data_IF_735712951229
#
_entry.id   IF_735712951229
#
_cell.length_a   1.000
_cell.length_b   1.000
_cell.length_c   1.000
_cell.angle_alpha   90.00
_cell.angle_beta   90.00
_cell.angle_gamma   90.00
#
_symmetry.space_group_name_H-M   'P 1'
#
loop_
_entity.id
_entity.type
_entity.pdbx_description
1 polymer ?
#
# COMPACT_ATOMS: atom_id res chain seq x y z
N UNK A 1 -30.44 -9.62 -9.29
CA UNK A 1 -31.22 -10.83 -10.88
C UNK A 1 -30.00 -9.67 -12.34
N UNK A 2 -30.91 -8.70 -12.30
CA UNK A 2 -30.59 -7.67 -13.55
C UNK A 2 -28.72 -7.38 -13.68
N UNK A 3 -28.28 -7.14 -12.63
CA UNK A 3 -26.62 -6.90 -12.51
C UNK A 3 -26.66 -8.19 -13.19
N UNK A 4 -26.44 -9.13 -12.73
CA UNK A 4 -26.47 -10.89 -12.85
C UNK A 4 -26.44 -11.01 -14.47
N UNK A 5 -27.34 -11.07 -14.64
CA UNK A 5 -27.72 -11.00 -16.65
C UNK A 5 -26.71 -10.42 -17.24
N UNK A 6 -26.67 -8.90 -17.04
CA UNK A 6 -24.89 -8.27 -17.51
C UNK A 6 -24.35 -9.08 -17.60
N UNK A 7 -23.96 -9.36 -16.41
CA UNK A 7 -22.43 -9.68 -16.17
C UNK A 7 -22.22 -10.48 -17.25
N UNK A 8 -22.98 -11.64 -17.04
CA UNK A 8 -22.59 -13.25 -17.59
C UNK A 8 -23.00 -12.92 -19.08
N UNK A 9 -23.83 -11.94 -19.55
CA UNK A 9 -24.41 -11.94 -21.19
C UNK A 9 -22.72 -11.24 -21.61
N UNK A 10 -22.11 -10.08 -20.93
CA UNK A 10 -21.33 -9.43 -21.43
C UNK A 10 -19.67 -10.51 -21.09
N UNK A 11 -19.80 -11.30 -20.48
CA UNK A 11 -18.72 -12.68 -20.56
C UNK A 11 -19.06 -13.61 -21.47
N UNK A 12 -20.09 -14.05 -21.81
CA UNK A 12 -20.01 -14.52 -22.80
C UNK A 12 -20.08 -14.39 -24.31
N UNK A 13 -20.69 -13.17 -24.85
CA UNK A 13 -20.57 -12.45 -26.10
C UNK A 13 -19.13 -12.08 -26.30
N UNK A 14 -18.58 -11.44 -25.06
CA UNK A 14 -17.14 -11.22 -25.79
C UNK A 14 -16.08 -12.62 -25.81
N UNK A 15 -16.21 -13.34 -25.45
CA UNK A 15 -15.58 -14.88 -25.49
C UNK A 15 -16.12 -15.25 -26.86
N UNK A 16 -17.15 -15.58 -26.94
CA UNK A 16 -17.60 -16.25 -28.64
C UNK A 16 -16.92 -15.17 -29.19
N UNK A 17 -16.74 -14.18 -29.64
CA UNK A 17 -16.12 -12.86 -30.04
C UNK A 17 -15.14 -13.38 -30.42
N UNK A 18 -14.43 -12.85 -29.18
CA UNK A 18 -12.65 -13.60 -29.32
C UNK A 18 -12.49 -15.15 -29.67
N UNK A 19 -13.27 -16.25 -29.69
CA UNK A 19 -13.03 -17.33 -30.70
C UNK A 19 -13.16 -17.11 -31.93
N UNK A 20 -14.87 -16.38 -32.17
CA UNK A 20 -15.20 -16.53 -33.54
C UNK A 20 -13.64 -15.69 -34.41
N UNK A 21 -13.31 -14.62 -34.05
CA UNK A 21 -12.38 -13.85 -34.90
C UNK A 21 -10.60 -14.34 -34.86
N UNK A 22 -10.80 -15.64 -34.41
CA UNK A 22 -9.26 -16.05 -33.79
C UNK A 22 -8.29 -15.05 -33.09
N UNK A 23 -9.12 -14.00 -32.16
CA UNK A 23 -8.45 -13.19 -31.13
C UNK A 23 -7.61 -14.50 -30.03
N UNK A 24 -8.63 -15.04 -29.45
CA UNK A 24 -8.60 -16.34 -28.67
C UNK A 24 -7.92 -17.44 -28.99
N UNK A 25 -6.85 -18.05 -29.07
CA UNK A 25 -6.76 -19.38 -29.17
C UNK A 25 -7.34 -20.61 -28.65
N UNK A 26 -7.70 -21.70 -30.03
CA UNK A 26 -8.32 -22.70 -29.20
C UNK A 26 -7.79 -23.48 -27.97
N UNK A 27 -6.58 -23.39 -27.96
CA UNK A 27 -5.80 -24.08 -26.43
C UNK A 27 -5.79 -23.27 -25.10
N UNK A 28 -6.40 -21.63 -25.92
CA UNK A 28 -6.17 -20.93 -24.63
C UNK A 28 -6.90 -20.94 -23.84
N UNK A 29 -7.12 -20.77 -22.83
CA UNK A 29 -8.40 -20.75 -21.49
C UNK A 29 -9.22 -19.43 -21.99
N UNK A 30 -10.32 -19.71 -21.65
CA UNK A 30 -11.35 -18.57 -21.42
C UNK A 30 -11.15 -17.19 -20.49
N UNK A 31 -11.68 -16.01 -21.04
CA UNK A 31 -11.27 -14.92 -20.15
C UNK A 31 -12.37 -15.21 -19.68
N UNK A 32 -12.41 -14.91 -17.97
CA UNK A 32 -13.08 -14.77 -16.83
C UNK A 32 -13.84 -13.69 -17.39
N UNK A 33 -15.16 -13.64 -16.17
CA UNK A 33 -15.50 -12.33 -16.05
C UNK A 33 -14.63 -11.05 -15.68
N UNK A 34 -14.32 -11.03 -14.46
CA UNK A 34 -13.18 -10.17 -13.83
C UNK A 34 -12.59 -9.52 -14.65
N UNK A 35 -11.89 -10.38 -15.73
CA UNK A 35 -10.73 -10.18 -16.73
C UNK A 35 -11.29 -8.74 -17.93
N UNK A 36 -12.88 -9.43 -18.29
CA UNK A 36 -13.53 -8.52 -18.96
C UNK A 36 -13.92 -7.28 -18.30
N UNK A 37 -14.45 -7.23 -17.19
CA UNK A 37 -14.56 -6.03 -16.66
C UNK A 37 -13.75 -5.13 -15.48
N UNK A 38 -12.35 -5.63 -16.11
CA UNK A 38 -11.54 -4.97 -15.56
C UNK A 38 -10.93 -3.31 -16.12
N UNK A 39 -11.63 -1.95 -15.27
CA UNK A 39 -11.83 -1.03 -15.85
C UNK A 39 -12.53 -0.64 -16.66
N UNK A 40 -14.20 -1.47 -16.93
CA UNK A 40 -15.24 -1.26 -17.41
C UNK A 40 -16.72 0.04 -16.19
N UNK A 41 -16.95 0.95 -16.94
CA UNK A 41 -17.78 1.68 -16.29
C UNK A 41 -19.22 1.26 -16.85
N UNK A 42 -20.26 0.83 -16.18
CA UNK A 42 -20.82 0.71 -17.00
C UNK A 42 -22.60 1.20 -16.01
N UNK A 43 -23.82 1.78 -16.38
CA UNK A 43 -25.13 2.03 -15.97
C UNK A 43 -25.73 0.79 -16.43
N UNK A 44 -26.24 0.43 -15.37
CA UNK A 44 -27.66 -0.98 -15.73
C UNK A 44 -29.09 -0.10 -15.24
N UNK A 45 -29.83 0.42 -15.86
CA UNK A 45 -30.94 1.18 -15.30
C UNK A 45 -32.36 0.03 -15.95
N UNK A 46 -33.39 -0.84 -15.52
CA UNK A 46 -34.29 -1.99 -15.86
C UNK A 46 -35.60 -1.24 -15.12
N UNK A 47 -36.64 -1.57 -15.92
CA UNK A 47 -37.77 -1.03 -14.96
C UNK A 47 -38.84 -2.03 -15.22
N UNK A 48 -39.63 -2.69 -13.88
CA UNK A 48 -40.12 -3.84 -13.57
C UNK A 48 -41.43 -3.25 -13.15
N UNK A 49 -42.47 -3.96 -13.58
CA UNK A 49 -43.88 -3.94 -12.80
C UNK A 49 -43.95 -3.78 -11.58
N UNK A 50 -43.87 -5.00 -11.42
CA UNK A 50 -43.45 -6.17 -10.11
C UNK A 50 -42.26 -6.10 -9.23
N UNK A 51 -41.41 -5.32 -8.80
CA UNK A 51 -40.04 -5.42 -8.31
C UNK A 51 -40.47 -6.24 -7.27
N UNK A 52 -39.77 -7.26 -7.04
CA UNK A 52 -39.06 -8.42 -6.12
C UNK A 52 -37.94 -7.78 -5.56
N UNK A 53 -37.04 -7.97 -3.76
CA UNK A 53 -36.19 -7.36 -3.82
C UNK A 53 -35.89 -8.76 -2.62
N UNK A 54 -34.50 -9.02 -2.44
CA UNK A 54 -34.18 -9.45 -1.34
C UNK A 54 -33.35 -8.66 -0.27
N UNK A 55 -34.21 -8.91 1.11
CA UNK A 55 -33.65 -8.30 2.13
C UNK A 55 -34.30 -6.80 2.35
N UNK A 56 -34.15 -6.70 3.65
CA UNK A 56 -35.05 -5.08 4.01
C UNK A 56 -34.61 -4.11 3.29
N UNK A 57 -33.71 -3.91 2.93
CA UNK A 57 -32.86 -3.07 2.42
C UNK A 57 -33.42 -2.16 0.79
N UNK A 58 -33.97 -3.32 0.29
CA UNK A 58 -34.63 -3.17 -1.23
C UNK A 58 -33.45 -3.48 -2.20
N UNK A 59 -31.88 -3.27 -2.11
CA UNK A 59 -30.66 -3.73 -2.43
C UNK A 59 -30.64 -4.09 -3.66
N UNK A 60 -31.33 -5.44 -3.55
CA UNK A 60 -30.49 -6.63 -4.69
C UNK A 60 -31.66 -7.12 -5.35
N UNK A 61 -32.33 -6.53 -6.70
CA UNK A 61 -33.47 -7.36 -7.19
C UNK A 61 -33.59 -8.42 -7.60
N UNK A 62 -34.63 -9.52 -6.96
CA UNK A 62 -34.66 -10.94 -7.11
C UNK A 62 -35.30 -11.39 -7.87
N UNK A 63 -36.30 -10.62 -8.89
CA UNK A 63 -36.84 -11.16 -9.81
C UNK A 63 -36.07 -11.94 -11.12
N UNK A 64 -36.30 -13.35 -11.16
CA UNK A 64 -35.49 -14.49 -12.19
C UNK A 64 -36.02 -13.76 -13.26
N UNK A 65 -36.92 -13.31 -13.97
CA UNK A 65 -37.54 -13.02 -15.49
C UNK A 65 -36.30 -11.91 -15.88
N UNK A 66 -36.23 -11.06 -14.96
CA UNK A 66 -35.55 -9.28 -15.24
C UNK A 66 -33.73 -9.80 -15.48
N UNK A 67 -32.75 -11.28 -14.58
CA UNK A 67 -31.69 -12.06 -15.58
C UNK A 67 -32.21 -12.81 -16.86
N UNK A 68 -33.08 -12.88 -17.17
CA UNK A 68 -33.31 -13.61 -18.00
C UNK A 68 -33.68 -12.63 -19.62
N UNK A 69 -34.01 -10.99 -19.23
CA UNK A 69 -34.48 -10.47 -20.36
C UNK A 69 -32.95 -9.85 -20.61
N UNK A 70 -32.08 -9.09 -19.23
CA UNK A 70 -31.49 -8.55 -19.76
C UNK A 70 -30.27 -9.55 -20.00
N UNK A 71 -29.71 -10.52 -19.65
CA UNK A 71 -28.99 -11.53 -20.50
C UNK A 71 -29.42 -11.53 -21.93
N UNK A 72 -30.64 -11.72 -22.54
CA UNK A 72 -31.13 -11.79 -23.92
C UNK A 72 -31.03 -10.49 -24.68
N UNK A 73 -31.59 -9.57 -23.77
CA UNK A 73 -30.90 -8.24 -24.88
C UNK A 73 -29.19 -7.57 -24.80
N UNK A 74 -28.72 -7.78 -23.05
CA UNK A 74 -27.24 -7.67 -23.87
C UNK A 74 -26.24 -8.33 -24.86
N UNK A 75 -27.00 -10.13 -24.74
CA UNK A 75 -26.26 -10.87 -25.96
C UNK A 75 -26.43 -10.35 -26.97
N UNK A 76 -27.36 -10.16 -27.33
CA UNK A 76 -28.21 -9.42 -28.88
C UNK A 76 -27.28 -8.36 -29.35
N UNK A 77 -27.53 -7.25 -28.59
CA UNK A 77 -27.29 -5.71 -28.90
C UNK A 77 -25.62 -5.46 -28.77
N UNK A 78 -25.16 -6.64 -27.67
CA UNK A 78 -23.40 -6.26 -27.45
C UNK A 78 -22.80 -7.48 -28.94
N UNK A 79 -23.13 -8.29 -29.10
CA UNK A 79 -22.91 -8.86 -30.23
C UNK A 79 -23.27 -7.74 -31.80
N UNK A 80 -24.15 -7.89 -31.91
CA UNK A 80 -24.55 -7.03 -33.17
C UNK A 80 -23.14 -5.55 -33.27
N UNK A 81 -23.46 -5.04 -32.27
CA UNK A 81 -21.84 -3.68 -31.76
C UNK A 81 -20.85 -4.66 -32.05
N UNK A 82 -20.01 -5.44 -31.44
CA UNK A 82 -19.37 -6.00 -31.62
C UNK A 82 -18.97 -6.55 -33.19
N UNK A 83 -19.18 -6.71 -33.51
CA UNK A 83 -19.65 -7.17 -35.32
C UNK A 83 -19.26 -5.93 -36.35
N UNK A 84 -19.96 -4.75 -35.69
CA UNK A 84 -20.28 -3.59 -36.73
C UNK A 84 -18.78 -2.78 -36.10
N UNK A 85 -18.26 -2.86 -35.00
CA UNK A 85 -17.00 -2.07 -34.56
C UNK A 85 -15.54 -3.09 -34.33
N UNK A 86 -15.23 -3.61 -35.08
CA UNK A 86 -14.22 -4.84 -35.23
C UNK A 86 -12.92 -4.39 -34.79
N UNK A 87 -12.67 -2.73 -35.17
CA UNK A 87 -11.50 -2.71 -34.29
C UNK A 87 -11.30 -1.91 -32.91
N UNK A 88 -12.66 -1.96 -32.09
CA UNK A 88 -12.73 -1.59 -30.80
C UNK A 88 -13.18 -2.88 -30.72
N UNK A 89 -13.82 -3.76 -30.53
CA UNK A 89 -13.70 -5.42 -30.18
C UNK A 89 -12.62 -5.93 -30.17
N UNK A 90 -11.81 -5.67 -30.92
CA UNK A 90 -10.03 -6.31 -30.98
C UNK A 90 -9.76 -5.44 -29.78
N UNK A 91 -9.93 -4.25 -29.47
CA UNK A 91 -8.73 -3.34 -28.36
C UNK A 91 -9.87 -4.03 -26.88
N UNK A 92 -11.06 -4.41 -26.98
CA UNK A 92 -11.61 -5.02 -25.47
C UNK A 92 -10.51 -5.99 -25.16
N UNK A 93 -11.10 -7.24 -26.72
CA UNK A 93 -10.36 -8.72 -26.06
C UNK A 93 -8.71 -8.74 -25.95
N UNK A 94 -8.34 -7.68 -26.43
CA UNK A 94 -7.05 -7.63 -26.21
C UNK A 94 -6.33 -7.11 -24.69
N UNK A 95 -7.43 -5.84 -24.15
CA UNK A 95 -7.06 -5.47 -22.70
C UNK A 95 -7.81 -6.76 -21.99
N UNK A 96 -8.48 -7.04 -22.02
CA UNK A 96 -8.91 -8.55 -21.22
C UNK A 96 -8.17 -9.83 -21.23
N UNK A 97 -7.47 -9.88 -22.37
CA UNK A 97 -6.49 -10.61 -22.61
C UNK A 97 -5.31 -10.32 -21.66
N UNK A 98 -4.77 -8.99 -21.38
CA UNK A 98 -3.86 -8.52 -20.74
C UNK A 98 -4.15 -8.61 -19.29
N UNK A 99 -5.56 -8.34 -19.16
CA UNK A 99 -6.04 -8.51 -17.70
C UNK A 99 -5.68 -10.09 -17.35
N UNK A 100 -6.35 -11.19 -17.72
CA UNK A 100 -6.11 -12.43 -18.09
C UNK A 100 -4.09 -12.97 -17.71
N UNK A 101 -3.76 -12.89 -18.43
CA UNK A 101 -2.38 -12.66 -18.29
C UNK A 101 -1.15 -12.24 -16.65
N UNK A 102 -2.30 -10.93 -16.49
CA UNK A 102 -1.76 -10.36 -15.47
C UNK A 102 -2.27 -11.04 -14.21
N UNK A 103 -3.21 -11.17 -13.90
CA UNK A 103 -3.80 -12.29 -13.14
C UNK A 103 -3.40 -13.59 -12.87
N UNK A 104 -3.17 -14.21 -13.82
CA UNK A 104 -2.35 -15.45 -14.39
C UNK A 104 -0.86 -15.32 -13.36
N UNK A 105 -0.34 -14.76 -13.87
CA UNK A 105 0.96 -14.02 -13.41
C UNK A 105 1.35 -13.82 -12.07
N UNK A 106 -0.36 -12.78 -11.07
CA UNK A 106 0.09 -12.23 -9.80
C UNK A 106 0.08 -13.56 -9.39
N UNK A 107 -1.17 -14.97 -9.33
CA UNK A 107 -1.72 -16.05 -9.15
C UNK A 107 -0.41 -16.70 -8.89
N UNK A 108 0.77 -16.92 -10.13
CA UNK A 108 2.24 -17.39 -9.76
C UNK A 108 2.69 -16.97 -9.15
N UNK A 109 3.24 -15.46 -8.12
CA UNK A 109 3.92 -15.00 -7.83
C UNK A 109 3.58 -15.10 -6.32
N UNK A 110 2.35 -15.13 -6.22
CA UNK A 110 1.41 -15.40 -5.29
C UNK A 110 1.77 -16.33 -4.24
N UNK A 111 1.72 -17.53 -5.46
CA UNK A 111 2.46 -19.09 -4.78
C UNK A 111 3.45 -19.08 -4.63
N UNK A 112 4.36 -18.47 -5.17
CA UNK A 112 6.13 -18.34 -5.49
C UNK A 112 6.63 -18.28 -3.75
N UNK A 113 5.92 -16.83 -3.60
CA UNK A 113 5.91 -16.18 -2.19
C UNK A 113 5.60 -17.10 -1.34
N UNK A 114 4.45 -17.54 -1.15
CA UNK A 114 3.70 -18.40 0.03
C UNK A 114 4.90 -20.00 -0.16
N UNK A 115 5.31 -20.42 -1.03
CA UNK A 115 6.26 -21.63 -1.10
C UNK A 115 8.04 -21.46 -0.43
N UNK A 116 7.94 -20.21 -0.05
CA UNK A 116 9.31 -19.56 0.26
C UNK A 116 8.90 -19.74 1.54
N UNK A 117 7.74 -19.13 2.14
CA UNK A 117 7.03 -18.90 3.57
C UNK A 117 7.36 -19.96 4.14
N UNK A 118 7.24 -20.99 3.57
CA UNK A 118 6.43 -23.04 4.41
C UNK A 118 7.58 -23.23 4.15
N UNK A 119 8.92 -23.34 3.70
CA UNK A 119 10.36 -23.91 3.96
C UNK A 119 11.01 -23.38 4.97
N UNK A 120 10.85 -24.02 6.09
CA UNK A 120 11.54 -23.55 7.48
C UNK A 120 12.86 -22.78 7.04
N UNK A 121 12.61 -20.96 7.64
CA UNK A 121 14.01 -20.69 7.50
C UNK A 121 14.81 -20.24 6.83
N UNK A 122 14.44 -20.60 5.33
CA UNK A 122 15.36 -20.35 3.97
C UNK A 122 14.66 -19.28 3.41
N UNK A 123 13.63 -18.30 3.63
CA UNK A 123 12.72 -17.65 2.88
C UNK A 123 13.02 -16.31 3.25
N UNK A 124 13.32 -15.80 3.74
CA UNK A 124 13.61 -14.60 4.58
C UNK A 124 14.18 -13.67 3.64
N UNK A 125 14.45 -12.21 3.71
CA UNK A 125 14.49 -11.68 2.25
C UNK A 125 16.30 -11.37 2.71
N UNK A 126 17.12 -11.26 2.04
CA UNK A 126 18.52 -11.62 2.31
C UNK A 126 19.00 -9.70 3.40
N UNK A 127 18.18 -8.74 2.86
CA UNK A 127 18.55 -7.63 3.54
C UNK A 127 17.76 -7.74 4.97
N UNK A 128 17.01 -8.29 5.50
CA UNK A 128 16.21 -8.49 7.09
C UNK A 128 17.22 -8.76 7.50
N UNK A 129 17.68 -8.04 8.64
CA UNK A 129 18.51 -8.63 9.87
C UNK A 129 17.32 -8.63 10.86
N UNK A 130 17.11 -10.00 11.12
CA UNK A 130 15.96 -10.05 11.81
C UNK A 130 15.87 -10.00 13.44
N UNK A 131 15.08 -10.60 14.33
CA UNK A 131 15.75 -10.30 15.82
C UNK A 131 15.38 -11.67 16.44
N UNK A 132 15.77 -11.97 18.06
CA UNK A 132 16.00 -13.34 18.20
C UNK A 132 14.53 -13.60 19.19
N UNK A 133 13.69 -12.68 19.56
CA UNK A 133 12.32 -13.09 20.23
C UNK A 133 11.42 -14.25 19.21
N UNK A 134 10.39 -14.25 19.76
CA UNK A 134 9.47 -14.91 18.86
C UNK A 134 7.96 -14.74 18.85
N UNK A 135 7.94 -14.00 20.17
CA UNK A 135 6.74 -13.08 20.60
C UNK A 135 6.07 -11.95 19.65
N UNK A 136 5.00 -11.93 18.93
CA UNK A 136 4.99 -11.10 17.44
C UNK A 136 4.79 -9.91 18.19
N UNK A 137 4.31 -9.44 19.74
CA UNK A 137 3.81 -8.39 20.64
C UNK A 137 5.21 -7.47 21.18
N UNK A 138 6.44 -8.57 21.42
CA UNK A 138 7.86 -8.12 21.76
C UNK A 138 8.65 -7.40 20.86
N UNK A 139 8.03 -8.38 19.16
CA UNK A 139 8.67 -7.62 17.52
C UNK A 139 8.89 -6.66 17.24
N UNK A 140 9.75 -6.13 17.12
CA UNK A 140 9.50 -4.57 16.23
C UNK A 140 9.95 -4.69 14.91
N UNK A 141 9.68 -4.22 13.78
CA UNK A 141 10.62 -3.62 12.29
C UNK A 141 10.41 -2.55 11.82
N UNK A 142 12.12 -2.48 11.75
CA UNK A 142 12.32 -0.90 11.26
C UNK A 142 12.71 -0.93 9.86
N UNK A 143 11.66 -0.39 9.07
CA UNK A 143 12.05 -0.45 7.95
C UNK A 143 12.97 0.93 7.54
N UNK A 144 14.13 0.80 6.60
CA UNK A 144 14.89 2.01 7.04
C UNK A 144 15.38 2.64 5.59
N UNK A 145 15.45 4.19 5.39
CA UNK A 145 16.01 4.40 4.17
C UNK A 145 17.55 3.93 3.64
N UNK A 146 17.91 3.16 2.68
CA UNK A 146 19.23 3.20 2.14
C UNK A 146 20.05 2.32 3.39
N UNK A 147 21.01 1.52 2.55
CA UNK A 147 22.10 0.68 2.98
C UNK A 147 22.48 1.38 3.76
N UNK A 148 23.20 2.98 4.34
CA UNK A 148 24.02 3.57 4.65
C UNK A 148 23.13 3.60 6.43
N UNK A 149 21.91 4.01 6.45
CA UNK A 149 21.11 4.55 7.57
C UNK A 149 20.69 2.74 8.13
N UNK A 150 20.76 1.84 7.48
CA UNK A 150 20.11 0.52 7.47
C UNK A 150 21.72 -0.16 8.29
N UNK A 151 22.92 0.22 8.18
CA UNK A 151 24.10 -0.21 8.64
C UNK A 151 24.40 0.35 10.20
N UNK A 152 23.97 1.91 10.35
CA UNK A 152 23.73 2.19 12.23
C UNK A 152 22.70 1.96 12.50
N UNK A 153 21.28 1.80 12.09
CA UNK A 153 19.92 0.89 12.89
C UNK A 153 20.62 -0.11 13.57
N UNK A 154 21.48 -1.35 12.83
CA UNK A 154 21.56 -2.41 12.81
C UNK A 154 22.59 -2.57 14.21
N UNK A 155 23.38 -1.47 14.04
CA UNK A 155 24.13 -1.13 15.20
C UNK A 155 23.24 -0.88 16.70
N UNK A 156 22.94 0.13 16.30
CA UNK A 156 22.04 0.81 17.38
C UNK A 156 20.94 0.12 18.44
N UNK A 157 20.21 -0.88 17.44
CA UNK A 157 19.31 -2.01 17.66
C UNK A 157 19.30 -3.10 18.93
N UNK A 158 18.11 -3.17 19.78
CA UNK A 158 18.40 -4.18 20.65
C UNK A 158 18.14 -5.24 19.43
N UNK A 159 19.02 -6.23 19.62
CA UNK A 159 19.16 -7.33 18.56
C UNK A 159 17.78 -9.00 18.65
N UNK A 160 17.80 -8.38 19.88
CA UNK A 160 16.40 -9.19 20.85
C UNK A 160 15.36 -9.18 20.11
N UNK A 161 14.50 -7.68 20.34
CA UNK A 161 13.27 -7.68 20.32
C UNK A 161 13.13 -6.35 18.39
N UNK A 162 14.20 -5.75 18.00
CA UNK A 162 14.14 -5.01 17.02
C UNK A 162 14.70 -5.78 15.70
N UNK A 163 14.42 -5.44 14.68
CA UNK A 163 14.34 -5.70 13.06
C UNK A 163 14.73 -4.88 12.07
N UNK A 164 15.62 -5.18 11.50
CA UNK A 164 15.95 -4.17 10.52
C UNK A 164 15.55 -4.46 9.18
N UNK A 165 15.13 -4.10 8.04
CA UNK A 165 14.72 -3.81 6.93
C UNK A 165 15.20 -2.75 5.86
N UNK A 166 16.17 -2.91 5.53
CA UNK A 166 16.55 -1.40 4.81
C UNK A 166 15.63 -1.62 3.28
N UNK A 167 15.40 -0.72 2.83
CA UNK A 167 14.85 -0.12 1.51
C UNK A 167 15.93 0.58 0.92
N UNK A 168 15.75 0.06 -0.82
CA UNK A 168 16.86 0.84 -1.76
C UNK A 168 15.87 1.62 -2.73
N UNK A 169 16.48 3.10 -2.58
CA UNK A 169 15.63 3.96 -3.46
C UNK A 169 14.06 4.09 -3.50
N UNK A 170 13.23 4.64 -4.06
CA UNK A 170 11.78 5.05 -4.12
C UNK A 170 11.08 3.44 -3.95
N UNK A 171 10.52 3.36 -3.12
CA UNK A 171 9.24 2.00 -3.50
C UNK A 171 8.41 2.70 -4.79
N UNK A 172 8.41 1.54 -5.63
CA UNK A 172 7.06 1.30 -6.66
C UNK A 172 5.65 1.72 -5.84
N UNK A 173 5.22 3.17 -6.16
CA UNK A 173 3.93 3.16 -5.84
C UNK A 173 3.09 2.05 -6.81
N UNK A 174 2.16 1.56 -5.07
CA UNK A 174 1.23 0.36 -5.91
C UNK A 174 -0.42 0.97 -6.19
N UNK A 175 -0.51 2.11 -5.49
CA UNK A 175 -1.78 2.64 -6.81
C UNK A 175 -1.93 2.46 -7.76
N UNK A 176 -0.78 3.29 -8.81
CA UNK A 176 -1.04 2.91 -9.91
C UNK A 176 -0.49 1.92 -10.77
N UNK A 177 0.67 0.90 -9.98
CA UNK A 177 1.32 -0.44 -10.20
C UNK A 177 0.20 -1.66 -9.89
N UNK A 178 0.55 -2.32 -11.25
CA UNK A 178 -0.74 -3.38 -11.24
C UNK A 178 0.41 -4.35 -10.43
N UNK A 179 -0.67 -5.25 -9.82
CA UNK A 179 -0.27 -6.36 -9.08
C UNK A 179 0.75 -7.57 -9.74
N UNK A 180 1.17 -7.77 -10.68
CA UNK A 180 1.65 -8.30 -11.34
C UNK A 180 3.19 -7.88 -11.24
N UNK A 181 2.75 -6.62 -11.81
CA UNK A 181 4.42 -5.39 -11.59
C UNK A 181 4.94 -5.54 -10.12
N UNK A 182 3.54 -5.00 -9.20
CA UNK A 182 3.82 -5.09 -8.00
C UNK A 182 4.46 -6.19 -7.26
N UNK A 183 4.29 -7.44 -7.66
CA UNK A 183 4.53 -8.37 -7.29
C UNK A 183 6.00 -9.23 -7.84
N UNK A 184 6.51 -8.47 -8.92
CA UNK A 184 8.09 -8.90 -9.23
C UNK A 184 9.06 -7.38 -8.56
N UNK A 185 8.34 -6.48 -7.76
CA UNK A 185 9.45 -5.57 -7.42
C UNK A 185 10.23 -6.51 -5.97
N UNK A 186 11.02 -6.37 -5.91
CA UNK A 186 12.67 -6.70 -5.05
C UNK A 186 12.19 -6.27 -3.57
N UNK A 187 11.81 -4.76 -3.64
CA UNK A 187 11.56 -4.14 -2.05
C UNK A 187 10.36 -4.50 -1.82
N UNK A 188 8.96 -4.59 -2.54
CA UNK A 188 7.65 -5.30 -2.58
C UNK A 188 7.65 -6.46 -1.87
N UNK A 189 8.63 -7.15 -2.50
CA UNK A 189 8.90 -8.78 -2.03
C UNK A 189 8.87 -8.87 -1.15
N UNK A 190 10.12 -8.07 -0.51
CA UNK A 190 11.20 -8.42 0.90
C UNK A 190 9.88 -8.06 1.60
N UNK A 191 9.22 -6.47 2.11
CA UNK A 191 8.24 -6.35 2.84
C UNK A 191 6.90 -7.28 3.01
N UNK A 192 6.81 -8.21 2.37
CA UNK A 192 5.32 -8.72 2.05
C UNK A 192 6.02 -9.92 2.84
N UNK A 193 7.51 -10.58 2.23
CA UNK A 193 8.10 -11.77 3.37
C UNK A 193 8.30 -11.18 4.61
N UNK A 194 9.06 -10.26 4.64
CA UNK A 194 8.98 -9.40 5.97
C UNK A 194 8.55 -9.81 7.04
N UNK A 195 6.92 -8.87 6.97
CA UNK A 195 5.98 -9.07 7.48
C UNK A 195 5.12 -10.82 7.73
N UNK A 196 5.11 -11.10 6.55
CA UNK A 196 4.95 -12.82 7.00
C UNK A 196 3.11 -13.39 7.01
N UNK A 197 2.58 -12.09 7.20
CA UNK A 197 1.15 -12.28 7.05
C UNK A 197 0.40 -12.67 6.00
N UNK A 198 1.09 -12.99 4.42
CA UNK A 198 0.23 -12.76 2.99
C UNK A 198 0.14 -11.12 2.54
N UNK A 199 -0.50 -11.03 1.69
CA UNK A 199 -1.23 -9.37 1.47
C UNK A 199 -2.50 -9.47 0.83
N UNK A 200 -3.23 -8.20 0.47
CA UNK A 200 -4.58 -8.07 -0.25
C UNK A 200 -5.43 -8.91 0.76
N UNK A 201 -6.42 -9.48 0.01
CA UNK A 201 -7.24 -10.50 0.03
C UNK A 201 -7.06 -11.57 0.96
N UNK A 202 -5.60 -11.72 1.09
CA UNK A 202 -5.06 -13.37 1.57
C UNK A 202 -4.38 -12.49 2.78
N UNK A 203 -4.42 -11.48 3.10
CA UNK A 203 -3.33 -10.85 4.20
C UNK A 203 -4.54 -11.03 5.84
N UNK A 204 -3.67 -12.15 6.74
CA UNK A 204 -4.02 -11.97 7.81
C UNK A 204 -3.23 -11.81 9.27
N UNK A 205 -3.44 -11.01 9.78
CA UNK A 205 -2.84 -9.94 10.75
C UNK A 205 -2.42 -10.74 11.84
N UNK A 206 -3.12 -11.62 12.24
CA UNK A 206 -2.93 -12.71 13.35
C UNK A 206 -1.58 -13.63 13.16
N UNK A 207 -1.10 -13.48 11.47
CA UNK A 207 0.38 -14.42 11.30
C UNK A 207 1.26 -13.11 10.92
N UNK A 208 1.18 -12.28 11.57
CA UNK A 208 2.14 -10.78 11.25
C UNK A 208 2.82 -11.33 12.63
N UNK A 209 4.20 -10.90 11.80
CA UNK A 209 5.02 -11.25 12.84
C UNK A 209 5.98 -10.39 13.94
N UNK A 210 5.66 -9.00 13.52
CA UNK A 210 5.79 -8.07 14.26
C UNK A 210 4.41 -7.23 13.84
N UNK A 211 4.20 -6.88 15.86
CA UNK A 211 3.39 -6.06 16.24
C UNK A 211 3.39 -4.05 16.57
N UNK A 212 4.26 -4.26 16.06
CA UNK A 212 5.49 -2.59 15.46
C UNK A 212 6.05 -2.67 14.29
N UNK A 213 5.36 -2.22 13.31
CA UNK A 213 6.49 -1.90 12.24
C UNK A 213 6.43 -0.61 11.57
N UNK A 214 8.03 0.04 12.33
CA UNK A 214 8.10 1.28 11.94
C UNK A 214 8.82 2.06 11.09
N UNK A 215 8.11 2.74 10.52
CA UNK A 215 8.70 3.69 9.24
C UNK A 215 9.77 4.55 10.13
N UNK A 216 11.04 4.49 9.42
CA UNK A 216 12.49 4.73 9.60
C UNK A 216 13.05 5.65 8.67
N UNK A 217 12.85 6.98 8.32
CA UNK A 217 12.57 8.01 7.15
C UNK A 217 13.09 9.14 7.36
N UNK A 218 14.52 9.81 6.30
CA UNK A 218 14.70 11.36 6.92
C UNK A 218 13.60 12.23 6.60
N UNK A 219 14.11 13.44 7.77
CA UNK A 219 13.25 14.29 7.77
C UNK A 219 13.50 15.52 6.34
N UNK A 220 13.58 14.74 5.40
CA UNK A 220 13.51 15.52 4.37
C UNK A 220 12.16 15.37 3.37
N UNK A 221 12.26 16.10 1.86
CA UNK A 221 11.71 15.29 0.77
C UNK A 221 11.17 14.04 0.37
N UNK A 222 12.74 13.47 0.17
CA UNK A 222 12.84 11.84 -0.01
C UNK A 222 12.45 11.29 1.11
N UNK A 223 12.57 11.26 2.14
CA UNK A 223 12.15 10.58 3.26
C UNK A 223 10.27 10.62 3.80
N UNK A 224 9.76 12.13 3.26
CA UNK A 224 8.75 12.03 3.27
C UNK A 224 7.85 11.30 2.13
N UNK A 225 8.76 11.37 1.15
CA UNK A 225 8.28 10.51 -0.49
C UNK A 225 7.94 8.88 0.23
N UNK A 226 9.05 8.15 0.62
CA UNK A 226 9.13 7.30 0.90
C UNK A 226 7.80 6.76 1.66
N UNK A 227 8.03 7.89 2.90
CA UNK A 227 7.12 7.29 4.19
C UNK A 227 5.52 7.32 3.04
N UNK A 228 5.37 8.04 2.17
CA UNK A 228 4.25 8.48 1.82
C UNK A 228 3.72 7.09 0.94
N UNK A 229 4.58 6.65 0.13
CA UNK A 229 4.32 5.13 -0.65
C UNK A 229 4.67 4.14 0.32
N UNK A 230 5.08 3.76 1.49
CA UNK A 230 4.93 3.22 2.60
C UNK A 230 3.52 3.22 2.99
N UNK A 231 3.48 4.08 3.40
CA UNK A 231 1.55 4.30 4.01
C UNK A 231 0.99 3.76 3.05
N UNK A 232 0.81 4.19 1.74
CA UNK A 232 -0.17 3.69 0.49
C UNK A 232 -0.03 1.99 0.31
N UNK A 233 1.00 1.64 0.35
CA UNK A 233 1.68 -0.06 0.41
C UNK A 233 0.60 -0.82 1.51
N UNK A 234 0.87 -0.04 3.06
CA UNK A 234 0.22 -0.75 4.04
C UNK A 234 -1.61 -0.40 3.89
N UNK A 235 -1.72 0.83 3.19
CA UNK A 235 -3.14 0.56 3.74
C UNK A 235 -3.94 0.30 2.50
N UNK A 236 -3.41 0.45 1.37
CA UNK A 236 -4.06 -0.52 0.11
C UNK A 236 -3.82 -2.05 0.09
N UNK A 237 -2.88 -2.60 0.41
CA UNK A 237 -2.01 -3.99 0.57
C UNK A 237 -2.17 -4.86 1.95
N UNK A 238 -2.07 -4.13 3.19
CA UNK A 238 -2.00 -4.68 4.23
C UNK A 238 -2.93 -4.10 5.48
N UNK A 239 -4.03 -3.59 5.16
CA UNK A 239 -5.12 -2.23 5.73
C UNK A 239 -5.65 -3.02 7.11
N UNK A 240 -5.48 -4.46 7.29
CA UNK A 240 -5.86 -4.62 8.68
C UNK A 240 -4.44 -4.49 10.02
N UNK A 241 -3.21 -4.78 9.14
CA UNK A 241 -2.10 -4.21 10.12
C UNK A 241 -2.38 -2.45 10.39
N UNK A 242 -2.78 -1.82 9.35
CA UNK A 242 -2.63 -0.18 10.06
C UNK A 242 -3.94 -0.21 11.14
N UNK A 243 -5.08 -0.89 10.82
CA UNK A 243 -6.21 -0.65 11.74
C UNK A 243 -6.10 -1.62 12.95
N UNK A 244 -5.51 -2.19 13.11
CA UNK A 244 -4.98 -3.02 14.21
C UNK A 244 -3.95 -2.09 15.23
N UNK A 245 -3.18 -0.93 14.59
CA UNK A 245 -2.26 0.20 15.22
C UNK A 245 -0.95 -0.69 14.99
N UNK A 246 -0.69 -1.02 13.94
CA UNK A 246 0.93 -2.13 14.09
C UNK A 246 1.98 -1.09 13.01
N UNK A 247 1.00 -0.06 12.44
CA UNK A 247 2.22 0.50 11.94
C UNK A 247 2.41 2.23 12.59
N UNK A 248 3.99 2.44 12.52
CA UNK A 248 4.52 3.33 13.33
C UNK A 248 5.43 4.58 12.81
N UNK A 249 5.39 5.60 12.71
CA UNK A 249 6.18 6.32 12.14
C UNK A 249 7.07 6.80 13.66
N UNK A 250 8.57 6.78 12.65
CA UNK A 250 9.57 7.34 13.86
C UNK A 250 9.60 8.49 14.02
N UNK A 251 9.91 9.29 15.16
CA UNK A 251 10.18 10.73 15.25
C UNK A 251 11.73 10.95 15.77
N UNK A 252 12.13 11.23 15.09
CA UNK A 252 13.53 11.49 15.18
C UNK A 252 13.82 13.30 15.79
N UNK A 253 14.67 13.76 16.56
CA UNK A 253 14.75 15.25 17.25
C UNK A 253 15.26 15.75 15.85
N UNK A 254 14.66 16.95 16.25
CA UNK A 254 14.96 17.76 15.28
C UNK A 254 16.23 18.76 15.74
N UNK A 255 16.77 18.73 16.80
CA UNK A 255 17.79 19.79 17.38
C UNK A 255 18.74 19.36 18.64
N UNK A 256 19.67 19.19 18.29
CA UNK A 256 21.15 18.91 19.54
C UNK A 256 21.45 20.14 20.08
N UNK A 257 21.96 19.87 21.36
CA UNK A 257 23.01 21.18 21.64
C UNK A 257 23.91 20.72 22.84
N UNK A 258 24.84 20.95 23.20
CA UNK A 258 25.69 20.62 23.93
C UNK A 258 25.63 21.23 25.05
N UNK A 259 24.72 20.40 26.41
CA UNK A 259 24.67 21.35 27.59
C UNK A 259 26.04 21.24 28.27
N UNK A 260 26.88 20.11 28.85
CA UNK A 260 28.34 19.84 28.81
C UNK A 260 28.89 19.79 27.76
N UNK A 261 30.59 19.42 28.60
CA UNK A 261 31.71 18.87 27.69
C UNK A 261 31.08 17.52 27.21
N UNK A 262 29.84 16.80 27.98
CA UNK A 262 30.01 14.57 28.03
C UNK A 262 28.73 14.81 27.82
N UNK A 263 27.62 15.96 27.82
CA UNK A 263 26.20 15.96 27.74
C UNK A 263 25.48 16.19 26.47
N UNK A 264 25.11 15.85 25.30
CA UNK A 264 24.48 16.58 24.51
C UNK A 264 22.82 16.48 24.57
N UNK A 265 21.91 17.46 24.59
CA UNK A 265 20.48 17.02 24.57
C UNK A 265 19.83 17.34 23.54
N UNK A 266 18.70 15.76 23.11
CA UNK A 266 18.17 16.27 22.25
C UNK A 266 16.83 16.64 22.26
N UNK A 267 16.37 17.05 21.04
CA UNK A 267 15.35 17.73 21.12
C UNK A 267 13.75 17.51 20.20
N UNK A 268 12.69 17.29 20.29
CA UNK A 268 11.77 16.89 19.77
C UNK A 268 11.47 18.08 18.47
N UNK A 269 11.25 19.08 18.60
CA UNK A 269 10.76 19.99 17.98
C UNK A 269 11.15 21.78 18.41
N UNK A 270 10.32 22.54 17.85
CA UNK A 270 10.33 23.77 18.25
C UNK A 270 10.20 24.40 19.84
N UNK A 271 9.02 23.63 20.03
CA UNK A 271 8.76 23.92 21.33
C UNK A 271 9.19 23.45 22.29
N UNK A 272 9.43 22.00 22.38
CA UNK A 272 11.09 22.08 22.85
C UNK A 272 12.05 22.31 23.06
N UNK A 273 12.52 23.23 22.42
CA UNK A 273 13.68 24.04 22.60
C UNK A 273 13.57 25.45 22.80
N UNK A 274 11.89 26.05 22.61
CA UNK A 274 11.86 26.94 23.45
C UNK A 274 11.90 26.75 24.70
N UNK A 275 11.23 25.76 25.25
CA UNK A 275 11.08 25.08 26.55
C UNK A 275 12.27 25.14 27.57
N UNK A 276 13.16 24.72 26.11
CA UNK A 276 14.67 24.07 27.12
C UNK A 276 15.51 25.65 27.65
N UNK A 277 15.02 26.81 26.51
CA UNK A 277 15.75 27.91 26.47
C UNK A 277 15.36 28.72 27.92
N UNK A 278 14.02 28.52 28.00
CA UNK A 278 13.17 29.15 29.08
C UNK A 278 13.29 28.56 30.78
N UNK A 279 13.83 27.30 30.36
CA UNK A 279 14.55 26.57 31.72
C UNK A 279 15.59 27.26 32.22
N UNK A 280 16.95 27.51 30.90
CA UNK A 280 17.65 27.61 31.12
C UNK A 280 17.81 29.38 30.23
N UNK A 281 17.76 30.32 31.34
CA UNK A 281 17.68 31.92 29.80
C UNK A 281 19.60 32.54 30.08
N UNK A 282 20.36 31.36 30.42
CA UNK A 282 21.85 31.75 30.35
C UNK A 282 22.24 30.60 29.48
N UNK A 283 21.56 29.73 29.00
CA UNK A 283 22.34 28.84 27.82
C UNK A 283 23.00 29.93 26.75
N UNK A 284 23.75 29.56 26.14
CA UNK A 284 24.63 30.41 24.86
C UNK A 284 24.82 29.75 24.32
N UNK A 285 24.90 28.33 23.94
CA UNK A 285 25.46 27.47 22.60
C UNK A 285 24.16 27.46 22.00
N UNK A 286 25.04 27.06 20.87
CA UNK A 286 24.28 26.69 19.41
C UNK A 286 23.34 25.26 19.72
N UNK A 287 22.53 25.66 18.50
CA UNK A 287 21.40 24.29 18.39
C UNK A 287 21.74 23.80 16.92
N UNK A 288 22.07 22.74 17.12
CA UNK A 288 22.36 21.90 15.66
C UNK A 288 21.20 21.39 15.02
N UNK A 289 20.68 21.67 13.82
CA UNK A 289 19.61 20.97 13.23
C UNK A 289 20.29 19.48 12.77
N UNK A 290 19.28 18.95 13.19
CA UNK A 290 19.36 17.65 12.70
C UNK A 290 18.62 17.28 11.49
N UNK A 291 19.50 17.00 10.10
CA UNK A 291 18.87 17.19 8.65
C UNK A 291 18.53 15.32 8.56
N UNK A 292 19.46 14.47 8.77
CA UNK A 292 19.22 13.15 8.33
C UNK A 292 19.86 11.89 9.35
N UNK A 293 19.11 11.00 9.50
CA UNK A 293 19.78 9.79 10.20
C UNK A 293 21.30 9.40 9.85
N UNK A 294 21.32 9.57 8.69
CA UNK A 294 22.79 9.25 7.95
C UNK A 294 24.58 10.22 8.77
N UNK A 295 23.36 11.23 9.37
CA UNK A 295 24.65 11.81 9.84
C UNK A 295 24.63 12.02 11.60
N UNK A 296 23.90 11.17 11.60
CA UNK A 296 23.97 10.49 13.14
C UNK A 296 24.81 9.43 13.32
N UNK A 297 25.36 9.27 14.81
CA UNK A 297 26.04 7.88 15.24
C UNK A 297 25.24 6.90 15.75
N UNK A 298 25.72 5.67 15.75
CA UNK A 298 24.76 4.33 16.02
C UNK A 298 24.36 4.88 17.77
N UNK A 299 25.22 5.36 18.44
CA UNK A 299 25.00 5.61 19.87
C UNK A 299 23.83 6.67 19.62
N UNK A 300 24.10 7.78 19.15
CA UNK A 300 23.08 8.86 18.98
C UNK A 300 21.21 8.39 18.35
N UNK A 301 21.36 7.68 17.44
CA UNK A 301 20.45 6.87 16.56
C UNK A 301 20.03 6.23 17.82
N UNK A 302 20.66 5.27 18.31
CA UNK A 302 19.43 4.49 19.91
C UNK A 302 19.24 5.09 20.78
N UNK A 303 19.70 6.08 21.20
CA UNK A 303 19.74 6.73 22.50
C UNK A 303 18.12 7.58 22.30
N UNK A 304 18.26 8.03 20.95
CA UNK A 304 16.69 9.30 20.39
C UNK A 304 15.90 9.02 20.01
N UNK A 305 15.75 7.38 19.10
CA UNK A 305 14.80 7.12 18.00
C UNK A 305 14.83 5.30 18.34
N UNK A 306 15.45 5.15 18.72
CA UNK A 306 15.43 3.61 18.92
C UNK A 306 15.02 2.97 19.82
N UNK A 307 15.62 3.60 20.88
CA UNK A 307 15.45 3.03 22.75
C UNK A 307 13.90 2.95 22.59
N UNK A 308 13.75 2.09 23.70
CA UNK A 308 11.99 2.46 23.89
C UNK A 308 11.65 3.28 24.82
N UNK A 309 12.74 3.50 25.80
CA UNK A 309 12.47 4.14 27.25
C UNK A 309 12.54 5.98 26.69
N UNK A 310 12.84 6.41 25.36
CA UNK A 310 12.84 7.77 25.56
C UNK A 310 12.62 8.16 23.70
N UNK A 311 12.58 7.33 22.99
CA UNK A 311 11.79 7.43 21.48
C UNK A 311 10.27 7.92 21.72
N UNK A 312 10.35 8.51 20.30
CA UNK A 312 8.61 9.13 20.15
C UNK A 312 8.23 8.33 19.12
N UNK A 313 7.09 7.55 18.87
CA UNK A 313 6.50 7.29 17.83
C UNK A 313 4.94 7.84 17.46
N UNK A 314 4.72 8.26 16.20
CA UNK A 314 3.40 8.43 15.92
C UNK A 314 2.99 7.24 15.28
N UNK A 315 2.08 6.81 15.95
CA UNK A 315 1.04 5.56 15.72
C UNK A 315 0.07 5.73 13.91
N UNK A 316 0.08 5.16 13.73
CA UNK A 316 -0.87 5.48 12.28
C UNK A 316 -2.14 4.74 12.39
N UNK A 317 -3.20 5.51 12.30
CA UNK A 317 -4.37 5.20 12.35
C UNK A 317 -5.63 5.46 10.97
N UNK A 318 -6.71 5.12 11.16
CA UNK A 318 -7.67 4.98 10.19
C UNK A 318 -8.82 5.46 10.93
N UNK A 319 -8.97 6.50 10.86
CA UNK A 319 -10.21 6.95 11.41
C UNK A 319 -11.34 7.08 10.30
N UNK A 320 -11.02 7.56 9.49
CA UNK A 320 -12.12 7.71 8.37
C UNK A 320 -11.64 7.33 7.14
N UNK A 321 -12.13 5.70 6.94
CA UNK A 321 -11.16 5.07 5.56
C UNK A 321 -11.61 5.27 4.42
N UNK A 322 -12.65 6.29 4.08
CA UNK A 322 -13.50 6.91 2.94
C UNK A 322 -12.29 7.84 2.85
N UNK A 323 -12.30 9.15 3.64
CA UNK A 323 -11.48 9.85 3.01
C UNK A 323 -10.10 9.87 2.74
N UNK A 324 -9.09 8.70 3.68
CA UNK A 324 -7.99 8.32 3.69
C UNK A 324 -7.78 7.59 2.12
N UNK A 325 -8.98 6.66 1.84
CA UNK A 325 -8.92 6.17 0.34
C UNK A 325 -8.85 7.40 -0.77
N UNK A 326 -10.18 8.38 -0.65
CA UNK A 326 -9.89 9.30 -1.69
C UNK A 326 -9.14 10.31 -1.89
N UNK A 327 -7.85 10.59 -0.59
CA UNK A 327 -7.07 11.56 -0.34
C UNK A 327 -5.63 10.71 -1.45
N UNK A 328 -5.74 9.24 -0.71
CA UNK A 328 -4.21 8.29 -1.84
C UNK A 328 -4.70 8.38 -2.79
N UNK A 329 -5.93 7.99 -3.61
CA UNK A 329 -6.57 7.70 -4.78
C UNK A 329 -6.12 9.29 -5.36
N UNK A 330 -5.96 10.43 -4.79
CA UNK A 330 -5.82 11.80 -5.66
C UNK A 330 -4.37 11.90 -5.43
N UNK A 331 -3.61 11.34 -4.69
CA UNK A 331 -2.32 12.17 -4.35
C UNK A 331 -1.20 10.93 -5.25
N UNK A 332 -1.71 9.74 -5.21
CA UNK A 332 -1.06 8.47 -6.17
C UNK A 332 -1.41 7.95 -7.01
N UNK A 333 -3.01 8.17 -7.35
CA UNK A 333 -3.36 8.06 -8.50
C UNK A 333 -2.75 8.45 -9.81
N UNK A 334 -3.50 7.90 -11.03
CA UNK A 334 -2.85 8.49 -12.33
C UNK A 334 -3.87 9.98 -12.97
N UNK A 335 -4.60 10.65 -12.25
CA UNK A 335 -5.13 11.60 -12.32
C UNK A 335 -4.46 12.86 -11.70
N UNK A 336 -3.08 13.53 -13.15
CA UNK A 336 -2.53 14.99 -12.68
C UNK A 336 -3.49 15.28 -12.31
N UNK A 337 -4.51 16.09 -13.04
CA UNK A 337 -5.17 17.41 -12.89
C UNK A 337 -5.68 17.55 -11.05
N UNK A 338 -6.39 15.97 -11.04
CA UNK A 338 -7.35 16.24 -9.50
C UNK A 338 -5.80 16.38 -8.53
N UNK A 339 -4.89 16.00 -8.65
CA UNK A 339 -3.56 16.08 -7.94
C UNK A 339 -3.07 17.11 -7.86
N UNK A 340 -2.88 17.81 -9.08
CA UNK A 340 -2.50 19.52 -9.01
C UNK A 340 -3.23 20.16 -8.60
N UNK A 341 -4.81 20.48 -8.50
CA UNK A 341 -5.77 21.44 -8.23
C UNK A 341 -5.45 20.78 -6.38
N UNK A 342 -5.34 19.84 -5.87
CA UNK A 342 -5.31 19.41 -4.73
C UNK A 342 -4.12 19.89 -3.94
N UNK A 343 -2.73 19.82 -4.56
CA UNK A 343 -1.26 20.35 -4.21
C UNK A 343 -1.79 22.38 -4.39
N UNK A 344 -2.20 23.05 -5.34
CA UNK A 344 -2.23 24.22 -5.16
C UNK A 344 -3.57 24.66 -3.94
N UNK A 345 -4.48 23.80 -3.35
CA UNK A 345 -5.46 24.21 -2.97
C UNK A 345 -4.63 24.13 -1.39
N UNK A 346 -4.04 23.02 -1.33
CA UNK A 346 -3.67 22.94 0.06
C UNK A 346 -2.20 23.95 0.28
N UNK A 347 -1.63 24.20 -1.02
CA UNK A 347 0.01 24.58 -0.78
C UNK A 347 0.37 25.64 0.63
N UNK A 348 -0.92 26.79 0.53
CA UNK A 348 -1.09 27.63 1.79
C UNK A 348 -0.86 26.73 2.88
N UNK A 349 -1.12 25.78 3.09
CA UNK A 349 -1.38 24.98 4.53
C UNK A 349 -0.22 24.75 5.31
N UNK A 350 0.81 24.35 4.36
CA UNK A 350 2.12 23.88 4.43
C UNK A 350 2.57 25.21 5.06
N UNK A 351 2.85 24.86 6.49
CA UNK A 351 4.06 26.08 7.30
C UNK A 351 5.41 25.35 6.78
N UNK A 352 5.56 24.51 7.32
CA UNK A 352 6.71 23.64 7.74
C UNK A 352 7.32 22.32 6.91
N UNK A 353 7.84 22.68 5.20
CA UNK A 353 8.12 21.62 4.64
C UNK A 353 9.23 20.78 4.60
N UNK A 354 9.88 21.35 5.89
CA UNK A 354 11.29 20.79 6.46
C UNK A 354 10.76 20.32 8.04
N UNK A 355 10.14 19.30 8.26
CA UNK A 355 9.89 18.80 9.57
C UNK A 355 11.38 19.57 10.16
#
# INVERSE_FOLDING_TARGET
MHEQGFRTAVTRTVNNYARDKGLLKEKDDNLTGEDIREGLTAIISARIGEPQFEGQTKSKLGNVSMRSLVEKVTNEKMAEWLEEHPAEGKAIVTKATNAARARVAAADARKAIRSKSLLDGAGMPDKLKDCSAKEPERRELFIVEGDSAGGSAVRARDPETQAILPIRGKILNVERARVDKMLKNNEVQSLITAIGAGFADDFDVTQARYHKVILLADADVDGSHIRTLLLTFFFRQMRPLVEAGYVYIAQPPLYSTKVSTKETVYLKDDAAKDAFMAERPNYTKDFQRLKGLGEMDWDELRDTTMDVASRSLLQVSVEQAAIADEVMSILMGDDVEQRKNFIVTNAREVRNLDF
#
